data_IF_429905475739
#
_entry.id   IF_429905475739
#
_cell.length_a   1.000
_cell.length_b   1.000
_cell.length_c   1.000
_cell.angle_alpha   90.00
_cell.angle_beta   90.00
_cell.angle_gamma   90.00
#
_symmetry.space_group_name_H-M   'P 1'
#
loop_
_entity.id
_entity.type
_entity.pdbx_description
1 polymer ?
#
# COMPACT_ATOMS: atom_id res chain seq x y z
N UNK A 1 6.31 -6.14 -5.41
CA UNK A 1 7.64 -4.36 -5.31
C UNK A 1 6.57 -3.23 -5.24
N UNK A 2 6.93 -2.35 -4.87
CA UNK A 2 5.97 -1.24 -4.91
C UNK A 2 7.23 -0.24 -5.52
N UNK A 3 6.95 0.55 -6.64
CA UNK A 3 7.73 1.19 -7.69
C UNK A 3 7.24 2.30 -7.60
N UNK A 4 6.09 2.79 -7.55
CA UNK A 4 5.22 3.99 -7.17
C UNK A 4 4.16 4.21 -6.65
N UNK A 5 3.90 5.64 -5.68
CA UNK A 5 2.43 5.43 -5.51
C UNK A 5 1.91 7.03 -5.87
N UNK A 6 0.77 7.34 -6.71
CA UNK A 6 -0.14 8.65 -7.34
C UNK A 6 -1.07 8.57 -6.11
N UNK A 7 -1.32 10.56 -5.52
CA UNK A 7 -2.15 10.73 -5.15
C UNK A 7 -3.43 11.02 -6.36
N UNK A 8 -4.18 10.05 -6.81
CA UNK A 8 -5.15 10.54 -7.84
C UNK A 8 -5.77 12.12 -7.80
N UNK A 9 -6.21 12.71 -6.38
CA UNK A 9 -6.57 14.12 -6.69
C UNK A 9 -5.60 15.33 -6.75
N UNK A 10 -4.40 15.16 -7.07
CA UNK A 10 -3.75 15.77 -6.80
C UNK A 10 -2.73 15.47 -8.29
N UNK A 11 -2.25 14.24 -8.19
CA UNK A 11 -1.81 13.74 -9.59
C UNK A 11 0.39 14.07 -8.87
N UNK A 12 0.45 14.05 -7.72
CA UNK A 12 1.59 14.00 -6.74
C UNK A 12 2.30 12.67 -7.31
N UNK A 13 3.35 12.22 -6.88
CA UNK A 13 4.16 10.67 -7.08
C UNK A 13 4.85 10.56 -5.74
N UNK A 14 4.76 9.98 -5.27
CA UNK A 14 5.80 9.76 -4.22
C UNK A 14 6.05 10.76 -3.09
N UNK A 15 4.81 11.90 -2.76
CA UNK A 15 5.13 12.84 -2.36
C UNK A 15 3.85 13.64 -1.20
N UNK A 16 2.48 13.67 -1.94
CA UNK A 16 1.71 14.11 -0.97
C UNK A 16 0.25 12.96 -1.05
N UNK A 17 -0.28 12.53 -0.21
CA UNK A 17 -1.18 12.22 0.46
C UNK A 17 -2.50 12.67 0.63
N UNK A 18 -3.64 12.71 -0.03
CA UNK A 18 -5.00 13.72 0.53
C UNK A 18 -6.08 12.40 1.40
N UNK A 19 -6.32 12.62 2.27
CA UNK A 19 -7.24 11.65 2.81
C UNK A 19 -8.21 11.57 2.28
N UNK A 20 -9.20 10.53 2.29
CA UNK A 20 -10.25 10.27 1.18
C UNK A 20 -10.41 10.02 0.20
N UNK A 21 -9.21 10.03 -0.68
CA UNK A 21 -9.05 9.80 -1.88
C UNK A 21 -8.41 8.86 -2.65
N UNK A 22 -8.57 8.96 -3.98
CA UNK A 22 -7.57 7.18 -4.36
C UNK A 22 -6.49 7.55 -4.76
N UNK A 23 -5.49 6.52 -3.98
CA UNK A 23 -4.09 5.97 -4.10
C UNK A 23 -4.10 4.81 -4.93
N UNK A 24 -3.10 5.11 -6.19
CA UNK A 24 -3.03 4.52 -7.09
C UNK A 24 -1.41 3.60 -6.68
N UNK A 25 -1.21 2.61 -6.55
CA UNK A 25 0.16 1.58 -5.82
C UNK A 25 0.63 0.77 -7.21
N UNK A 26 1.14 1.47 -7.96
CA UNK A 26 1.52 0.87 -9.14
C UNK A 26 3.27 0.07 -8.62
N UNK A 27 2.90 -1.25 -9.40
CA UNK A 27 4.48 -2.28 -9.27
C UNK A 27 4.36 -3.32 -9.67
N UNK A 28 4.73 -4.51 -8.98
CA UNK A 28 4.91 -6.06 -9.95
C UNK A 28 4.35 -7.15 -8.59
N UNK A 29 3.63 -7.90 -8.55
CA UNK A 29 3.21 -9.30 -7.84
C UNK A 29 2.64 -8.25 -6.44
N UNK A 30 1.68 -7.79 -6.20
CA UNK A 30 1.24 -7.09 -5.48
C UNK A 30 -0.55 -7.30 -5.25
N UNK A 31 -1.13 -8.13 -5.60
CA UNK A 31 -2.34 -8.51 -5.18
C UNK A 31 -2.41 -8.87 -3.86
N UNK A 32 -3.21 -8.48 -3.46
CA UNK A 32 -3.29 -7.87 -1.57
C UNK A 32 -4.31 -9.69 -1.59
N UNK A 33 -3.59 -10.77 -1.36
CA UNK A 33 -4.33 -12.21 -1.19
C UNK A 33 -3.54 -12.80 -0.43
N UNK A 34 -4.03 -14.04 0.33
CA UNK A 34 -3.77 -14.97 1.57
C UNK A 34 -4.75 -14.88 2.49
N UNK A 35 -4.75 -15.92 2.95
CA UNK A 35 -5.39 -16.92 4.55
C UNK A 35 -4.52 -15.81 5.93
N UNK A 36 -3.45 -15.53 5.64
CA UNK A 36 -2.80 -14.77 6.84
C UNK A 36 -3.80 -13.76 7.45
N UNK A 37 -4.15 -13.22 8.51
CA UNK A 37 -4.36 -12.26 9.15
C UNK A 37 -3.93 -10.81 8.94
N UNK A 38 -2.09 -10.92 8.46
CA UNK A 38 -1.68 -9.98 8.25
C UNK A 38 -2.03 -9.31 6.84
N UNK A 39 -2.39 -10.20 6.03
CA UNK A 39 -2.60 -9.98 4.36
C UNK A 39 -3.18 -8.21 4.67
N UNK A 40 -2.47 -7.32 3.83
CA UNK A 40 -2.88 -5.92 3.94
C UNK A 40 -2.49 -5.35 3.25
N UNK A 41 -3.47 -3.92 3.31
CA UNK A 41 -2.50 -2.47 2.56
C UNK A 41 -2.18 -1.82 4.20
N UNK A 42 -0.98 -1.00 4.41
CA UNK A 42 -0.65 -0.46 5.61
C UNK A 42 0.13 0.79 5.42
N UNK A 43 -0.48 1.39 5.57
CA UNK A 43 0.25 3.20 5.92
C UNK A 43 0.79 3.45 7.35
N UNK A 44 2.59 3.27 7.50
CA UNK A 44 3.25 3.47 8.39
C UNK A 44 3.58 4.75 8.85
N UNK A 45 3.05 5.25 10.13
CA UNK A 45 4.38 7.06 10.09
C UNK A 45 5.32 6.45 10.40
N UNK A 46 6.08 7.21 9.79
CA UNK A 46 7.70 7.00 9.89
C UNK A 46 8.16 7.57 11.38
N UNK A 47 7.82 8.69 11.99
CA UNK A 47 8.03 9.33 13.40
C UNK A 47 7.52 8.11 14.30
N UNK A 48 6.36 8.16 14.37
CA UNK A 48 5.86 7.16 15.80
C UNK A 48 5.51 5.36 15.20
N UNK A 49 6.30 5.07 13.96
CA UNK A 49 5.94 3.76 13.93
C UNK A 49 4.32 2.91 13.56
N UNK A 50 3.57 4.08 14.19
CA UNK A 50 1.97 3.68 14.12
C UNK A 50 1.84 3.03 12.87
N UNK A 51 0.88 1.98 12.82
CA UNK A 51 0.28 1.31 11.57
C UNK A 51 -0.88 1.15 11.50
N UNK A 52 -1.23 1.66 10.31
CA UNK A 52 -2.63 1.58 9.89
C UNK A 52 -2.91 0.78 9.09
N UNK A 53 -3.86 -0.39 9.42
CA UNK A 53 -3.79 -0.86 8.78
C UNK A 53 -5.75 -1.23 7.80
N UNK A 54 -5.50 -1.31 6.31
CA UNK A 54 -6.85 -0.70 5.67
C UNK A 54 -7.81 -1.98 5.88
N UNK A 55 -9.05 -1.65 5.78
CA UNK A 55 -10.40 -2.45 5.95
C UNK A 55 -10.34 -2.54 4.11
N UNK A 56 -10.56 -4.12 4.00
CA UNK A 56 -10.94 -4.73 2.71
C UNK A 56 -11.97 -3.60 1.92
N UNK A 57 -12.75 -3.13 2.10
CA UNK A 57 -13.62 -2.18 1.77
C UNK A 57 -12.74 -0.79 0.96
N UNK A 58 -11.52 -0.31 1.98
CA UNK A 58 -10.78 0.66 1.40
C UNK A 58 -9.90 0.22 -0.01
N UNK A 59 -10.05 -1.03 -0.35
CA UNK A 59 -9.45 -1.71 -1.30
C UNK A 59 -9.78 -1.70 -2.76
N UNK A 60 -10.13 -0.49 -3.56
CA UNK A 60 -10.99 -0.26 -4.61
C UNK A 60 -10.52 -1.59 -5.80
N UNK A 61 -9.35 -1.35 -6.52
CA UNK A 61 -8.79 -2.40 -7.42
C UNK A 61 -7.53 -3.22 -6.68
N UNK A 62 -7.40 -4.29 -6.95
CA UNK A 62 -6.59 -5.33 -6.47
C UNK A 62 -5.68 -6.40 -7.55
N UNK A 63 -5.35 -5.83 -8.59
CA UNK A 63 -4.25 -6.65 -9.95
C UNK A 63 -2.47 -6.88 -9.20
N UNK A 64 -2.25 -7.56 -9.49
CA UNK A 64 -1.13 -7.84 -9.19
C UNK A 64 0.09 -6.70 -9.72
N UNK A 65 0.19 -5.78 -10.96
CA UNK A 65 0.65 -4.56 -10.87
C UNK A 65 0.50 -3.56 -10.60
N UNK A 66 -1.46 -3.44 -9.98
CA UNK A 66 -1.98 -2.36 -9.54
C UNK A 66 -2.28 -2.28 -8.39
N UNK A 67 -2.72 -1.96 -7.35
CA UNK A 67 -3.41 -1.64 -6.21
C UNK A 67 -3.78 -0.18 -6.20
N UNK A 68 -5.21 0.06 -5.80
CA UNK A 68 -5.81 0.94 -5.49
C UNK A 68 -6.76 0.83 -4.84
N UNK A 69 -6.06 2.07 -3.78
CA UNK A 69 -7.28 2.00 -2.09
C UNK A 69 -7.37 3.84 -1.73
N UNK A 70 -8.46 3.77 -1.09
CA UNK A 70 -9.16 4.96 -0.53
C UNK A 70 -7.55 5.03 0.98
N UNK A 71 -6.83 6.50 1.00
CA UNK A 71 -6.24 7.13 2.46
C UNK A 71 -7.30 6.99 2.92
N UNK A 72 -6.85 6.31 4.13
CA UNK A 72 -7.82 6.83 5.57
C UNK A 72 -7.54 7.99 5.46
N UNK A 73 -8.44 8.73 6.79
CA UNK A 73 -7.43 9.96 7.86
C UNK A 73 -6.47 9.55 8.23
N UNK A 74 -5.24 10.32 8.14
CA UNK A 74 -3.65 10.42 8.67
C UNK A 74 -3.76 11.62 9.09
N UNK A 75 -3.04 11.68 10.28
CA UNK A 75 -2.07 12.79 10.64
C UNK A 75 -1.33 13.61 10.08
N UNK A 76 -0.90 14.67 10.39
CA UNK A 76 0.35 15.27 9.40
C UNK A 76 1.41 14.56 9.88
N UNK A 77 1.97 14.39 8.40
CA UNK A 77 3.40 13.81 8.68
C UNK A 77 4.03 12.60 7.13
N UNK A 78 5.19 12.13 7.37
CA UNK A 78 5.68 11.06 6.44
C UNK A 78 5.10 9.27 6.66
N UNK A 79 4.77 9.06 5.29
CA UNK A 79 4.40 7.50 5.48
C UNK A 79 4.70 6.79 4.69
N UNK A 80 5.39 5.57 5.45
CA UNK A 80 5.73 4.40 4.23
C UNK A 80 4.28 3.74 4.04
N UNK A 81 3.83 3.11 2.46
CA UNK A 81 2.97 2.39 2.31
C UNK A 81 3.81 0.80 2.25
N UNK A 82 3.15 -0.13 2.89
CA UNK A 82 3.28 -1.49 3.07
C UNK A 82 2.13 -2.36 2.41
N UNK A 83 2.15 -3.17 1.10
CA UNK A 83 1.74 -4.10 0.47
C UNK A 83 2.27 -5.61 1.11
N UNK A 84 1.40 -6.58 2.39
CA UNK A 84 1.54 -7.39 2.67
C UNK A 84 0.94 -8.58 2.05
N UNK A 85 1.14 -9.35 1.41
CA UNK A 85 0.50 -10.45 0.67
C UNK A 85 1.14 -12.01 0.63
N UNK A 86 0.51 -12.98 0.14
CA UNK A 86 1.08 -14.27 0.28
C UNK A 86 0.69 -14.43 -1.54
N UNK A 87 0.53 -13.23 -2.21
CA UNK A 87 0.71 -13.51 -3.31
C UNK A 87 1.93 -13.25 -4.31
N UNK A 88 2.17 -14.81 -5.13
CA UNK A 88 3.59 -15.02 -5.67
C UNK A 88 3.48 -15.49 -6.80
N UNK A 89 2.58 -14.51 -7.80
CA UNK A 89 2.41 -14.84 -9.34
C UNK A 89 1.60 -16.00 -9.48
N UNK A 90 1.95 -17.13 -9.60
CA UNK A 90 1.25 -18.28 -9.86
C UNK A 90 0.87 -19.03 -8.54
N UNK A 91 1.74 -18.97 -7.47
CA UNK A 91 0.94 -19.79 -6.37
C UNK A 91 1.19 -18.63 -5.48
N UNK A 92 0.16 -19.23 -3.83
CA UNK A 92 0.01 -18.77 -3.01
C UNK A 92 1.09 -18.81 -2.10
N UNK A 93 1.93 -18.17 -0.85
CA UNK A 93 2.93 -18.52 -0.25
C UNK A 93 2.57 -18.89 0.89
N UNK A 94 2.93 -19.60 1.94
CA UNK A 94 2.96 -20.11 3.39
C UNK A 94 3.49 -18.66 4.34
N UNK A 95 4.05 -18.20 3.99
CA UNK A 95 4.48 -17.13 4.54
C UNK A 95 3.91 -15.63 3.86
N UNK A 96 3.59 -15.11 4.89
CA UNK A 96 3.22 -13.57 4.19
C UNK A 96 4.62 -12.93 3.73
N UNK A 97 4.92 -12.01 2.68
CA UNK A 97 5.71 -11.20 2.10
C UNK A 97 5.34 -9.66 1.80
N UNK A 98 6.17 -8.95 2.34
CA UNK A 98 5.72 -7.47 2.33
C UNK A 98 6.22 -6.91 1.28
N UNK A 99 5.47 -6.05 0.26
CA UNK A 99 6.49 -4.70 -0.62
C UNK A 99 6.14 -3.45 -0.32
N UNK A 100 7.30 -2.77 0.10
CA UNK A 100 7.45 -1.68 0.37
C UNK A 100 7.88 -0.65 -0.93
N UNK A 101 7.87 0.44 -0.96
CA UNK A 101 8.54 1.62 -1.71
C UNK A 101 9.71 1.83 -0.83
N UNK A 102 10.86 1.47 -1.53
CA UNK A 102 12.47 2.22 -0.76
C UNK A 102 13.08 2.99 -1.80
N UNK A 103 11.96 4.25 -1.38
CA UNK A 103 12.82 5.33 -2.21
C UNK A 103 13.87 6.20 -1.23
N UNK A 104 14.90 6.12 -1.39
CA UNK A 104 15.77 6.88 -0.65
C UNK A 104 15.28 8.56 -0.98
N UNK A 105 14.36 9.04 0.28
CA UNK A 105 14.10 10.55 -0.24
C UNK A 105 15.61 11.34 0.29
N UNK A 106 15.87 12.13 -0.52
CA UNK A 106 17.17 12.96 -0.04
C UNK A 106 17.34 14.05 1.35
#
# INVERSE_FOLDING_TARGET
MILQVTDVKSDFVNDLLTSGRNLEIAGSTMKVTGEDPSVGVFFVNAAMQARIKLEASDIVTNNPSEVMVVIPELAAGTYEIKVVTQYAGIIILKEPRVATLTENWP
#
